data_IF_014408564201
#
_entry.id   IF_014408564201
#
_cell.length_a   1.000
_cell.length_b   1.000
_cell.length_c   1.000
_cell.angle_alpha   90.00
_cell.angle_beta   90.00
_cell.angle_gamma   90.00
#
_symmetry.space_group_name_H-M   'P 1'
#
loop_
_entity.id
_entity.type
_entity.pdbx_description
1 polymer ?
#
# COMPACT_ATOMS: atom_id res chain seq x y z
N UNK A 1 6.87 12.63 -2.72
CA UNK A 1 6.27 13.21 -2.46
C UNK A 1 5.33 12.56 -1.14
N UNK A 2 5.11 11.01 -1.02
CA UNK A 2 4.71 10.29 0.08
C UNK A 2 4.87 10.23 1.25
N UNK A 3 6.50 10.86 1.44
CA UNK A 3 6.81 11.35 2.80
C UNK A 3 6.01 12.32 3.76
N UNK A 4 5.01 13.10 3.30
CA UNK A 4 4.29 14.06 3.39
C UNK A 4 3.07 13.32 4.43
N UNK A 5 2.70 12.33 3.11
CA UNK A 5 1.42 11.72 3.27
C UNK A 5 0.91 11.33 4.37
N UNK A 6 2.11 10.38 5.01
CA UNK A 6 2.10 9.29 6.06
C UNK A 6 2.20 10.56 7.86
N UNK A 7 1.59 11.48 7.24
CA UNK A 7 0.94 12.39 8.64
C UNK A 7 -0.13 12.16 9.01
N UNK A 8 -0.73 12.11 10.77
CA UNK A 8 -1.99 12.09 10.67
C UNK A 8 -3.19 12.81 9.88
N UNK A 9 -2.35 14.21 9.76
CA UNK A 9 -3.45 15.36 8.59
C UNK A 9 -3.95 14.22 7.35
N UNK A 10 -3.28 13.53 7.04
CA UNK A 10 -4.13 12.93 5.67
C UNK A 10 -4.30 11.73 6.46
N UNK A 11 -4.74 11.29 7.52
CA UNK A 11 -5.10 9.77 7.38
C UNK A 11 -6.41 9.85 8.41
N UNK A 12 -7.16 9.04 8.74
CA UNK A 12 -8.44 8.37 9.65
C UNK A 12 -8.41 7.50 9.65
N UNK A 13 -8.79 7.03 11.22
CA UNK A 13 -8.87 5.66 11.89
C UNK A 13 -10.81 5.65 11.38
N UNK A 14 -11.04 3.85 11.15
CA UNK A 14 -12.42 3.71 11.27
C UNK A 14 -12.20 2.47 12.16
N UNK A 15 -13.21 2.41 13.17
CA UNK A 15 -13.51 1.10 13.65
C UNK A 15 -14.50 0.45 13.45
N UNK A 16 -14.86 -1.02 13.63
CA UNK A 16 -16.20 -1.64 13.58
C UNK A 16 -16.03 -2.26 14.50
N UNK A 17 -17.09 -3.03 14.65
CA UNK A 17 -17.14 -4.45 16.13
C UNK A 17 -15.89 -5.87 15.60
N UNK A 18 -15.77 -5.85 14.64
CA UNK A 18 -14.86 -6.91 14.02
C UNK A 18 -13.09 -6.07 13.53
N UNK A 19 -13.19 -4.99 13.22
CA UNK A 19 -11.95 -4.82 12.77
C UNK A 19 -11.75 -3.06 12.94
N UNK A 20 -10.43 -2.95 13.10
CA UNK A 20 -9.68 -1.14 12.90
C UNK A 20 -9.07 -0.77 11.65
N UNK A 21 -9.15 0.26 10.93
CA UNK A 21 -8.19 0.36 9.81
C UNK A 21 -7.97 1.70 9.87
N UNK A 22 -6.81 2.11 9.45
CA UNK A 22 -6.42 3.59 9.06
C UNK A 22 -6.28 3.80 7.99
N UNK A 23 -7.19 4.78 7.10
CA UNK A 23 -7.64 4.87 5.64
C UNK A 23 -6.57 6.34 5.77
N UNK A 24 -6.11 6.70 4.08
CA UNK A 24 -6.25 8.38 3.44
C UNK A 24 -7.27 9.24 3.51
N UNK A 25 -7.41 10.49 3.91
CA UNK A 25 -8.68 11.45 3.41
C UNK A 25 -8.65 11.79 2.44
N UNK A 26 -10.14 12.07 1.87
CA UNK A 26 -10.71 12.50 0.55
C UNK A 26 -9.65 12.31 -0.48
N UNK A 27 -8.98 13.45 -1.29
CA UNK A 27 -8.36 13.40 -2.53
C UNK A 27 -6.75 12.69 -2.05
N UNK A 28 -6.15 12.63 -1.24
CA UNK A 28 -5.16 12.50 -0.74
C UNK A 28 -5.74 10.44 -0.90
N UNK A 29 -6.26 10.12 -0.56
CA UNK A 29 -6.61 8.27 -0.88
C UNK A 29 -6.59 8.24 -2.48
N UNK A 30 -7.23 8.99 -3.29
CA UNK A 30 -7.02 8.61 -4.72
C UNK A 30 -5.84 8.84 -5.14
N UNK A 31 -5.32 9.83 -4.88
CA UNK A 31 -3.85 10.28 -5.14
C UNK A 31 -2.70 8.77 -4.59
N UNK A 32 -2.55 8.44 -3.37
CA UNK A 32 -2.27 7.31 -3.10
C UNK A 32 -2.69 6.00 -3.81
N UNK A 33 -3.97 5.43 -3.79
CA UNK A 33 -4.20 4.68 -5.25
C UNK A 33 -3.81 4.87 -6.70
N UNK A 34 -3.73 6.30 -6.92
CA UNK A 34 -3.21 6.24 -8.07
C UNK A 34 -1.85 6.04 -8.72
N UNK A 35 -0.55 6.46 -7.29
CA UNK A 35 0.43 5.61 -7.43
C UNK A 35 1.06 4.49 -7.11
N UNK A 36 0.19 4.26 -6.09
CA UNK A 36 0.59 2.64 -5.47
C UNK A 36 -0.25 1.48 -6.90
N UNK A 37 -1.03 1.57 -7.12
CA UNK A 37 -1.54 0.13 -8.62
C UNK A 37 -0.92 1.17 -10.41
N UNK A 38 0.07 2.58 -9.90
CA UNK A 38 0.14 2.86 -11.54
C UNK A 38 -0.78 3.16 -12.17
N UNK A 39 -1.97 3.77 -11.83
CA UNK A 39 -3.27 4.76 -12.70
C UNK A 39 -2.91 5.88 -13.48
N UNK A 40 -4.11 6.07 -14.52
CA UNK A 40 -3.35 7.19 -14.64
C UNK A 40 -4.43 8.68 -14.01
N UNK A 41 -3.93 9.90 -14.09
CA UNK A 41 -4.09 10.60 -13.70
C UNK A 41 -3.54 12.18 -14.10
N UNK A 42 -4.25 13.20 -13.93
CA UNK A 42 -4.13 14.45 -14.27
C UNK A 42 -4.03 15.14 -13.18
N UNK A 43 -2.33 15.60 -12.75
CA UNK A 43 -2.06 16.49 -11.66
C UNK A 43 -2.47 17.76 -11.43
N UNK A 44 -2.93 18.56 -12.60
CA UNK A 44 -3.64 19.67 -12.21
C UNK A 44 -4.49 19.91 -13.35
N UNK A 45 -5.51 20.88 -13.66
CA UNK A 45 -6.42 21.59 -14.61
C UNK A 45 -5.58 21.67 -16.28
N UNK A 46 -4.26 22.29 -16.08
CA UNK A 46 -3.82 21.90 -17.42
C UNK A 46 -2.39 21.42 -17.57
N UNK A 47 -2.36 20.06 -16.85
CA UNK A 47 -1.57 18.99 -17.36
C UNK A 47 -2.25 17.64 -18.47
N UNK A 48 -1.38 17.31 -18.87
CA UNK A 48 -1.75 16.10 -19.87
C UNK A 48 -2.06 15.15 -18.90
N UNK A 49 -2.93 14.07 -19.14
CA UNK A 49 -3.05 12.57 -18.58
C UNK A 49 -1.27 11.94 -18.44
N UNK A 50 -1.18 11.31 -17.19
CA UNK A 50 -0.01 10.77 -16.58
C UNK A 50 -0.27 9.60 -16.65
N UNK A 51 0.24 8.58 -16.90
CA UNK A 51 0.47 7.06 -16.52
C UNK A 51 1.45 7.27 -15.84
N UNK A 52 1.29 7.21 -14.81
CA UNK A 52 2.04 6.52 -13.48
C UNK A 52 2.65 5.07 -13.33
N UNK A 53 3.84 4.65 -13.08
CA UNK A 53 4.52 3.34 -12.70
C UNK A 53 4.17 3.14 -11.36
N UNK A 54 3.38 1.79 -11.45
CA UNK A 54 2.92 1.25 -10.12
C UNK A 54 3.64 1.10 -8.79
N UNK A 55 3.56 0.72 -7.52
CA UNK A 55 4.70 0.89 -7.06
C UNK A 55 4.19 -0.91 -6.03
N UNK A 56 4.72 -2.00 -6.40
CA UNK A 56 4.67 -3.17 -6.05
C UNK A 56 5.16 -3.07 -4.98
N UNK A 57 4.40 -4.12 -3.81
CA UNK A 57 5.04 -3.93 -2.38
C UNK A 57 6.05 -4.96 -2.27
N UNK A 58 7.42 -4.84 -1.71
CA UNK A 58 8.09 -5.88 -1.86
C UNK A 58 7.53 -7.31 -0.73
N UNK A 59 7.50 -8.14 -1.50
CA UNK A 59 6.76 -9.42 -0.80
C UNK A 59 8.04 -10.43 -1.10
N UNK A 60 7.36 -11.64 -0.39
CA UNK A 60 8.17 -12.73 -0.80
C UNK A 60 7.84 -13.58 -1.74
N UNK A 61 9.06 -14.05 -2.11
CA UNK A 61 9.31 -14.55 -3.56
C UNK A 61 9.14 -16.04 -3.19
N UNK A 62 8.60 -17.20 -4.02
CA UNK A 62 8.26 -18.36 -3.42
C UNK A 62 9.38 -19.03 -2.90
N UNK A 63 10.59 -18.63 -3.34
CA UNK A 63 11.87 -19.06 -2.52
C UNK A 63 12.19 -19.05 -1.27
N UNK A 64 11.45 -17.29 -1.00
CA UNK A 64 11.52 -17.08 0.62
C UNK A 64 10.36 -17.79 1.31
N UNK A 65 9.54 -18.04 0.48
CA UNK A 65 8.09 -18.78 1.13
C UNK A 65 8.31 -20.27 1.42
N UNK A 66 8.91 -20.86 0.57
CA UNK A 66 9.47 -22.15 1.10
C UNK A 66 10.19 -22.04 1.95
N UNK A 67 11.30 -21.44 2.30
CA UNK A 67 12.81 -21.15 3.42
C UNK A 67 11.75 -20.48 4.44
N UNK A 68 10.63 -19.95 4.71
CA UNK A 68 10.10 -20.11 5.58
C UNK A 68 9.19 -20.85 5.84
N UNK A 69 8.80 -21.77 5.09
CA UNK A 69 7.76 -22.94 5.50
C UNK A 69 8.79 -24.08 6.45
N UNK A 70 9.94 -24.27 5.59
CA UNK A 70 11.00 -25.13 5.93
C UNK A 70 11.40 -24.74 7.54
N UNK A 71 11.62 -23.52 7.51
CA UNK A 71 12.15 -23.10 8.83
C UNK A 71 10.69 -23.52 9.77
N UNK A 72 9.71 -23.13 9.70
CA UNK A 72 8.45 -23.22 10.69
C UNK A 72 8.23 -25.04 11.20
N UNK A 73 8.37 -25.70 9.67
CA UNK A 73 7.89 -27.26 10.00
C UNK A 73 9.14 -27.84 10.24
N UNK A 74 10.60 -27.47 10.68
CA UNK A 74 11.82 -27.65 11.60
C UNK A 74 11.77 -27.28 12.87
N UNK A 75 10.78 -26.43 13.59
CA UNK A 75 10.76 -25.54 14.15
C UNK A 75 9.82 -26.77 15.14
N UNK A 76 8.59 -26.57 14.50
CA UNK A 76 7.68 -27.64 14.91
C UNK A 76 7.67 -28.92 14.85
N UNK A 77 8.12 -29.70 14.41
CA UNK A 77 8.73 -31.48 14.35
C UNK A 77 9.80 -31.64 15.27
N UNK A 78 10.26 -30.79 16.36
CA UNK A 78 10.85 -31.26 17.22
C UNK A 78 9.97 -31.53 18.35
#
# INVERSE_FOLDING_TARGET
>A
MFARLRTNRFMKAKGSDSAAVVEFTGRVQRMARVHQYGLKDRPNRHSRDVQYAARPLLGFTRDDEQMIEDIIIRHLGK
#
